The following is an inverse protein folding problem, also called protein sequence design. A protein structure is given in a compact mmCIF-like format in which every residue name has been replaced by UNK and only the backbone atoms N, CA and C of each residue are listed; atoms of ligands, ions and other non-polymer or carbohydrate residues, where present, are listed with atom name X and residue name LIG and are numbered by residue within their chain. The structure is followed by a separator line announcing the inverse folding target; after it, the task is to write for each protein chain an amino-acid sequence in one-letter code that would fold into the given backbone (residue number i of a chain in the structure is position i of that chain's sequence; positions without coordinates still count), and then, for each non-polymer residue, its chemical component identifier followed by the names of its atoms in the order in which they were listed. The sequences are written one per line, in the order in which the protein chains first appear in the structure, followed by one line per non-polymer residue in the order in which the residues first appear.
data_IF_018629136603
#
_entry.id   IF_018629136603
#
_cell.length_a   1.000
_cell.length_b   1.000
_cell.length_c   1.000
_cell.angle_alpha   90.00
_cell.angle_beta   90.00
_cell.angle_gamma   90.00
#
_symmetry.space_group_name_H-M   'P 1'
#
loop_
_entity.id
_entity.type
_entity.pdbx_description
1 polymer ?
#
# COMPACT_ATOMS: atom_id res chain seq x y z
N UNK A 1 15.86 13.41 6.13
CA UNK A 1 15.02 14.21 4.90
C UNK A 1 14.92 12.19 4.34
N UNK A 2 13.72 12.58 3.77
CA UNK A 2 13.36 11.11 3.26
C UNK A 2 13.25 11.09 1.51
N UNK A 3 13.36 10.65 0.72
CA UNK A 3 13.10 10.60 -0.54
C UNK A 3 12.24 9.54 -0.95
N UNK A 4 12.16 9.62 -1.85
CA UNK A 4 10.98 8.27 -2.74
C UNK A 4 11.62 6.94 -2.42
N UNK A 5 12.22 6.65 -3.04
CA UNK A 5 12.98 5.08 -2.57
C UNK A 5 13.29 4.51 -1.11
N UNK A 6 13.33 5.81 -0.32
CA UNK A 6 13.21 5.78 1.57
C UNK A 6 11.87 5.73 1.71
N UNK A 7 11.02 6.52 1.41
CA UNK A 7 9.75 6.60 1.64
C UNK A 7 8.66 4.96 1.37
N UNK A 8 9.37 4.55 0.12
CA UNK A 8 8.86 3.28 -0.37
C UNK A 8 8.96 2.25 0.45
N UNK A 9 10.52 2.08 0.62
CA UNK A 9 11.34 1.50 1.21
C UNK A 9 10.43 0.90 2.73
N UNK A 10 10.17 2.40 3.28
CA UNK A 10 9.43 2.63 4.65
C UNK A 10 8.50 1.31 4.91
N UNK A 11 7.24 1.67 3.88
CA UNK A 11 6.25 1.48 3.80
C UNK A 11 6.06 -0.04 3.84
N UNK A 12 7.05 -0.24 2.96
CA UNK A 12 7.14 -1.74 2.22
C UNK A 12 7.24 -2.73 3.71
N UNK A 13 8.38 -2.36 4.62
CA UNK A 13 9.04 -2.95 5.40
C UNK A 13 8.06 -3.07 6.57
N UNK A 14 7.60 -1.87 6.31
CA UNK A 14 6.17 -1.97 7.74
C UNK A 14 5.28 -2.87 7.45
N UNK A 15 4.56 -2.99 6.57
CA UNK A 15 3.64 -4.12 5.74
C UNK A 15 4.10 -5.33 6.42
N UNK A 16 5.53 -5.61 5.56
CA UNK A 16 5.79 -7.06 5.80
C UNK A 16 6.19 -7.77 7.23
N UNK A 17 6.68 -6.76 7.90
CA UNK A 17 6.79 -6.83 9.29
C UNK A 17 5.60 -7.42 10.24
N UNK A 18 4.58 -6.48 9.64
CA UNK A 18 3.33 -6.81 10.54
C UNK A 18 2.37 -7.86 9.69
N UNK A 19 2.82 -8.37 8.63
CA UNK A 19 1.54 -9.05 7.64
C UNK A 19 1.69 -10.41 8.17
N UNK A 20 2.94 -10.61 9.15
CA UNK A 20 3.19 -12.35 9.19
C UNK A 20 2.66 -13.39 8.31
N UNK A 21 3.38 -13.08 7.01
CA UNK A 21 3.08 -14.34 6.11
C UNK A 21 1.91 -14.84 6.10
N UNK A 22 1.04 -13.82 6.19
CA UNK A 22 -0.23 -14.31 6.14
C UNK A 22 -1.17 -14.98 4.76
N UNK A 23 -0.68 -14.15 3.37
CA UNK A 23 -0.52 -14.80 2.27
C UNK A 23 0.73 -14.40 1.54
N UNK A 24 0.74 -14.69 0.37
CA UNK A 24 2.07 -14.77 -0.40
C UNK A 24 1.19 -12.44 -0.69
N UNK A 25 2.75 -11.60 -0.90
CA UNK A 25 2.80 -10.55 -1.39
C UNK A 25 3.64 -10.70 -2.62
N UNK A 26 2.77 -9.57 -3.19
CA UNK A 26 3.50 -8.83 -4.00
C UNK A 26 3.76 -7.64 -4.78
N UNK A 27 4.79 -7.42 -4.91
CA UNK A 27 4.86 -5.40 -4.69
C UNK A 27 4.97 -5.41 -6.38
N UNK A 28 4.57 -3.93 -7.05
CA UNK A 28 4.80 -3.01 -8.19
C UNK A 28 5.74 -3.79 -8.79
N UNK A 29 5.23 -3.89 -9.93
CA UNK A 29 6.24 -4.97 -11.00
C UNK A 29 7.17 -6.11 -10.63
N UNK A 30 6.98 -6.81 -9.98
CA UNK A 30 6.74 -8.32 -9.20
C UNK A 30 6.14 -9.37 -10.35
N UNK A 31 6.66 -10.14 -10.99
CA UNK A 31 5.77 -11.47 -11.23
C UNK A 31 4.55 -11.90 -10.33
N UNK A 32 4.07 -12.09 -10.82
CA UNK A 32 2.60 -13.32 -10.18
C UNK A 32 2.74 -14.18 -11.19
N UNK A 33 3.87 -14.90 -12.04
CA UNK A 33 3.14 -15.95 -12.76
C UNK A 33 3.64 -17.32 -11.41
N UNK A 34 4.36 -17.08 -10.32
CA UNK A 34 4.06 -18.27 -9.10
C UNK A 34 2.86 -18.17 -8.86
N UNK A 35 1.71 -17.25 -8.87
CA UNK A 35 0.49 -17.42 -7.69
C UNK A 35 -0.26 -18.74 -8.00
N UNK A 36 -0.37 -19.42 -6.65
CA UNK A 36 -1.22 -20.46 -6.64
C UNK A 36 -2.79 -20.63 -7.15
N UNK A 37 -3.17 -21.44 -7.78
CA UNK A 37 -5.00 -20.80 -7.58
C UNK A 37 -5.65 -20.85 -6.77
N UNK A 38 -5.43 -21.64 -5.69
CA UNK A 38 -6.37 -21.88 -4.63
C UNK A 38 -5.98 -21.10 -3.63
N UNK A 39 -5.03 -20.12 -3.11
CA UNK A 39 -4.27 -19.25 -2.43
C UNK A 39 -4.94 -17.50 -2.31
N UNK A 40 -5.03 -17.75 -1.22
CA UNK A 40 -5.51 -15.75 -1.27
C UNK A 40 -4.17 -15.31 -1.85
N UNK A 41 -3.60 -14.20 -1.97
CA UNK A 41 -2.71 -13.41 -1.85
C UNK A 41 -2.85 -11.81 -2.37
N UNK A 42 -2.31 -11.13 -2.42
CA UNK A 42 -1.94 -9.49 -1.95
C UNK A 42 -1.40 -8.86 -2.71
N UNK A 43 -1.77 -7.93 -3.91
CA UNK A 43 -0.48 -7.00 -4.33
C UNK A 43 -0.53 -5.50 -4.05
N UNK A 44 0.70 -4.93 -3.57
CA UNK A 44 0.80 -3.60 -3.22
C UNK A 44 1.38 -3.02 -3.94
N UNK A 45 1.24 -1.35 -4.07
CA UNK A 45 1.60 -0.83 -5.17
C UNK A 45 1.50 0.68 -4.25
N UNK A 46 2.20 1.36 -4.70
CA UNK A 46 2.84 2.77 -3.99
C UNK A 46 2.95 3.68 -5.31
N UNK A 47 1.68 4.76 -5.60
CA UNK A 47 1.57 5.65 -6.64
C UNK A 47 1.55 6.63 -5.77
N UNK A 48 2.95 8.05 -6.60
CA UNK A 48 3.28 9.52 -6.02
C UNK A 48 1.87 10.26 -6.96
N UNK A 49 1.78 10.89 -6.15
CA UNK A 49 0.63 12.27 -7.41
C UNK A 49 1.50 13.42 -6.96
N UNK A 50 0.56 14.38 -7.60
CA UNK A 50 1.75 15.67 -7.97
C UNK A 50 2.09 16.19 -6.23
N UNK A 51 2.89 16.67 -6.21
CA UNK A 51 3.55 17.49 -5.56
C UNK A 51 4.00 18.59 -4.77
N UNK A 52 4.53 18.98 -4.03
CA UNK A 52 4.84 20.80 -4.53
C UNK A 52 5.62 21.30 -3.63
N UNK A 53 6.62 22.48 -3.55
CA UNK A 53 7.38 23.42 -2.93
C UNK A 53 6.59 23.88 -1.99
N UNK A 54 6.70 23.84 -0.76
CA UNK A 54 6.12 24.18 0.80
C UNK A 54 6.60 25.58 1.35
N UNK A 55 8.05 25.61 0.85
CA UNK A 55 9.01 26.72 1.65
C UNK A 55 9.96 27.52 0.53
N UNK A 56 9.89 28.96 0.61
CA UNK A 56 11.33 29.13 -0.06
C UNK A 56 12.33 29.06 0.99
N UNK A 57 13.87 28.61 -0.16
CA UNK A 57 14.54 28.28 0.83
C UNK A 57 15.97 28.42 -0.03
N UNK A 58 16.84 28.26 0.49
CA UNK A 58 18.56 27.88 0.46
C UNK A 58 18.32 26.25 -0.37
N UNK A 59 18.90 26.20 -1.63
CA UNK A 59 19.29 24.16 -2.01
C UNK A 59 20.06 23.85 -0.43
N UNK A 60 19.14 22.73 -0.82
CA UNK A 60 19.11 21.99 0.65
C UNK A 60 18.07 21.91 1.64
N UNK A 61 17.76 23.21 1.88
CA UNK A 61 16.63 23.63 3.05
C UNK A 61 15.23 24.12 2.30
N UNK A 62 14.68 23.69 1.52
CA UNK A 62 13.67 23.76 0.53
C UNK A 62 12.50 22.23 1.13
N UNK A 63 11.23 22.54 1.84
CA UNK A 63 10.91 21.66 1.55
C UNK A 63 9.75 21.38 0.30
N UNK A 64 9.63 20.11 0.30
CA UNK A 64 8.71 19.64 -1.10
C UNK A 64 7.72 18.56 -0.04
N UNK A 65 6.78 18.90 -0.40
CA UNK A 65 5.65 17.76 -0.28
C UNK A 65 5.49 17.07 -0.81
N UNK A 66 5.05 15.54 -0.75
CA UNK A 66 5.03 14.80 -1.97
C UNK A 66 3.70 13.65 -1.31
N UNK A 67 2.84 13.32 -2.24
CA UNK A 67 1.74 12.99 -1.79
C UNK A 67 1.65 11.76 -2.71
N UNK A 68 0.57 10.82 -2.40
CA UNK A 68 0.31 9.45 -3.03
C UNK A 68 -0.45 8.80 -2.30
N UNK A 69 -0.84 7.46 -2.79
CA UNK A 69 -1.60 6.65 -2.57
C UNK A 69 -0.83 5.49 -2.28
N UNK A 70 -1.39 4.77 -1.70
CA UNK A 70 -0.52 3.24 -1.32
C UNK A 70 -2.30 2.32 -1.17
N UNK A 71 -2.10 1.35 -2.31
CA UNK A 71 -2.90 0.72 -2.89
C UNK A 71 -2.42 -0.85 -2.79
N UNK A 72 -3.36 -2.13 -2.01
CA UNK A 72 -3.34 -2.79 -1.60
C UNK A 72 -5.15 -4.16 -2.66
N UNK A 73 -4.73 -4.58 -3.41
CA UNK A 73 -5.51 -5.96 -4.19
C UNK A 73 -5.50 -6.67 -3.30
N UNK A 74 -6.42 -7.19 -2.71
CA UNK A 74 -6.84 -8.69 -2.37
C UNK A 74 -7.76 -9.46 -2.92
N UNK A 75 -6.82 -10.79 -3.52
CA UNK A 75 -7.37 -11.30 -4.18
C UNK A 75 -7.89 -12.78 -3.60
N UNK A 76 -8.70 -13.09 -3.26
CA UNK A 76 -9.27 -14.49 -3.09
C UNK A 76 -9.83 -15.55 -4.10
N UNK A 77 -9.66 -17.21 -4.00
CA UNK A 77 -10.43 -17.98 -5.30
C UNK A 77 -11.86 -17.43 -5.04
N UNK A 78 -12.14 -17.34 -6.15
CA UNK A 78 -13.81 -17.27 -6.45
C UNK A 78 -14.41 -18.50 -5.80
N UNK A 79 -14.32 -19.53 -5.36
CA UNK A 79 -14.95 -20.46 -4.35
C UNK A 79 -15.22 -20.08 -3.08
N UNK A 80 -14.33 -19.36 -2.26
CA UNK A 80 -14.21 -19.35 -1.30
C UNK A 80 -15.69 -18.01 -0.51
N UNK A 81 -15.40 -18.00 0.82
CA UNK A 81 -16.25 -16.84 1.30
C UNK A 81 -15.36 -15.77 1.32
N UNK A 82 -16.12 -14.79 0.99
CA UNK A 82 -15.57 -13.34 1.22
C UNK A 82 -15.29 -13.03 2.54
N UNK A 83 -16.02 -13.34 3.68
CA UNK A 83 -15.44 -13.30 4.58
C UNK A 83 -13.84 -13.38 5.17
N UNK A 84 -12.90 -14.16 3.97
CA UNK A 84 -11.67 -13.97 4.33
C UNK A 84 -11.14 -13.10 3.75
N UNK A 85 -11.87 -12.51 2.29
CA UNK A 85 -11.39 -11.24 1.64
C UNK A 85 -11.15 -9.99 2.84
N UNK A 86 -12.57 -9.91 3.76
CA UNK A 86 -13.02 -9.20 4.76
C UNK A 86 -11.39 -9.13 5.59
N UNK A 87 -12.03 -10.35 6.29
CA UNK A 87 -10.32 -10.48 7.40
C UNK A 87 -9.16 -9.79 6.92
N UNK A 88 -9.00 -9.85 5.91
CA UNK A 88 -7.40 -9.71 4.72
C UNK A 88 -7.59 -8.26 5.10
N UNK A 89 -8.45 -7.57 4.50
CA UNK A 89 -8.80 -6.45 4.34
C UNK A 89 -9.15 -5.49 5.80
N UNK A 90 -9.36 -6.22 6.37
CA UNK A 90 -9.48 -5.49 7.87
C UNK A 90 -8.04 -5.73 8.39
N UNK A 91 -7.11 -6.41 8.54
CA UNK A 91 -5.59 -6.47 8.32
C UNK A 91 -4.80 -5.63 8.00
N UNK A 92 -4.85 -5.51 7.10
CA UNK A 92 -4.27 -4.20 6.15
C UNK A 92 -4.68 -2.80 6.67
N UNK A 93 -6.27 -2.81 7.48
CA UNK A 93 -6.84 -1.13 7.60
C UNK A 93 -5.90 -1.06 9.02
N UNK A 94 -5.83 -2.29 9.68
CA UNK A 94 -5.19 -2.51 11.39
C UNK A 94 -3.58 -1.99 10.94
N UNK A 95 -3.18 -2.41 9.97
CA UNK A 95 -1.93 -2.09 10.07
C UNK A 95 -1.49 -0.47 9.71
N UNK A 96 -2.42 0.19 8.83
CA UNK A 96 -2.29 1.23 8.34
C UNK A 96 -2.89 2.37 8.68
N UNK A 97 -4.29 2.32 8.99
CA UNK A 97 -5.29 3.58 9.68
C UNK A 97 -4.21 4.25 10.84
N UNK A 98 -4.38 5.49 9.92
CA UNK A 98 -3.57 6.43 10.98
C UNK A 98 -2.47 6.52 11.54
N UNK A 99 -1.79 5.44 11.13
CA UNK A 99 -0.38 5.28 10.87
C UNK A 99 1.22 6.08 10.66
N UNK A 100 1.57 6.81 11.65
CA UNK A 100 3.13 6.96 10.98
C UNK A 100 4.01 6.10 10.49
N UNK A 101 4.60 6.04 9.56
CA UNK A 101 5.57 4.92 9.22
C UNK A 101 6.64 5.48 8.42
N UNK A 102 7.75 5.44 9.81
CA UNK A 102 8.85 6.58 9.67
C UNK A 102 9.02 7.55 9.16
N UNK A 103 9.22 8.99 8.28
CA UNK A 103 8.80 9.96 7.71
C UNK A 103 7.28 10.06 7.23
N UNK A 104 6.23 9.16 6.94
CA UNK A 104 5.48 8.73 6.40
C UNK A 104 4.28 8.67 6.61
N UNK A 105 3.65 10.05 6.67
CA UNK A 105 2.05 9.91 7.08
C UNK A 105 1.37 9.01 6.24
N UNK A 106 0.22 7.96 6.70
CA UNK A 106 -1.09 7.31 6.30
C UNK A 106 -1.71 7.51 6.89
N UNK A 107 -2.75 8.07 5.91
CA UNK A 107 -4.43 8.93 6.25
C UNK A 107 -5.53 7.24 5.93
N UNK A 108 -6.46 7.60 6.42
CA UNK A 108 -7.10 6.15 6.93
C UNK A 108 -7.38 5.62 5.01
N UNK A 109 -7.81 4.82 5.44
CA UNK A 109 -8.19 3.62 4.51
C UNK A 109 -9.60 3.68 4.07
N UNK A 110 -9.67 3.20 2.77
CA UNK A 110 -10.68 3.15 2.25
C UNK A 110 -11.08 1.56 1.27
N UNK A 111 -11.61 0.95 1.54
CA UNK A 111 -12.05 -0.49 1.09
C UNK A 111 -12.96 -0.33 -0.16
N UNK A 112 -12.49 -0.81 -1.14
CA UNK A 112 -13.64 -1.17 -2.44
C UNK A 112 -13.56 -2.23 -3.06
N UNK A 113 -14.81 -2.47 -3.23
CA UNK A 113 -15.59 -4.26 -3.90
C UNK A 113 -14.45 -3.32 -5.59
N UNK A 114 -14.27 -4.56 -6.06
CA UNK A 114 -13.39 -4.10 -7.35
C UNK A 114 -13.97 -5.33 -8.67
N UNK A 115 -14.08 -6.23 -8.47
CA UNK A 115 -14.25 -7.53 -9.78
C UNK A 115 -14.41 -8.66 -8.90
N UNK A 116 -15.36 -9.34 -9.65
CA UNK A 116 -15.20 -10.70 -9.77
C UNK A 116 -15.39 -11.44 -11.00
N UNK A 117 -13.98 -12.22 -10.91
CA UNK A 117 -13.78 -12.64 -12.27
C UNK A 117 -13.97 -14.55 -12.04
N UNK A 118 -13.83 -15.03 -13.36
CA UNK A 118 -14.19 -16.39 -13.04
C UNK A 118 -12.79 -17.34 -11.57
N UNK A 119 -11.73 -16.62 -11.44
CA UNK A 119 -10.78 -17.29 -10.72
C UNK A 119 -10.98 -16.54 -9.64
N UNK A 120 -10.83 -15.38 -9.32
CA UNK A 120 -10.57 -14.55 -8.41
C UNK A 120 -11.75 -13.39 -7.99
N UNK A 121 -12.12 -13.33 -6.48
CA UNK A 121 -12.85 -12.17 -6.11
C UNK A 121 -11.29 -10.99 -5.39
N UNK A 122 -11.83 -10.19 -6.02
CA UNK A 122 -11.46 -8.97 -5.44
C UNK A 122 -12.13 -7.70 -5.12
N UNK A 123 -11.17 -7.25 -3.41
CA UNK A 123 -10.97 -5.98 -3.09
C UNK A 123 -9.54 -5.24 -2.96
N UNK A 124 -10.10 -3.74 -3.36
CA UNK A 124 -8.98 -3.04 -2.95
C UNK A 124 -8.97 -2.31 -1.67
N UNK A 125 -7.80 -1.96 -0.90
CA UNK A 125 -7.71 -0.82 0.07
C UNK A 125 -6.96 0.17 -0.44
N UNK A 126 -7.36 1.88 -0.41
CA UNK A 126 -6.86 2.55 -0.91
C UNK A 126 -6.04 3.31 0.90
N UNK A 127 -4.87 3.99 0.68
CA UNK A 127 -4.55 4.62 1.61
C UNK A 127 -3.82 6.05 0.61
N UNK A 128 -4.09 7.15 1.30
CA UNK A 128 -3.50 8.20 1.31
C UNK A 128 -2.39 8.76 2.03
N UNK A 129 -1.11 9.07 1.11
CA UNK A 129 0.22 9.33 1.45
C UNK A 129 0.77 10.34 1.37
N UNK A 130 1.41 10.78 2.87
CA UNK A 130 2.10 11.98 2.41
C UNK A 130 3.31 12.25 3.49
N UNK A 131 4.62 12.56 2.96
CA UNK A 131 5.80 12.77 3.21
C UNK A 131 6.31 14.31 2.75
N UNK A 132 7.59 14.59 3.75
CA UNK A 132 8.48 15.55 2.95
C UNK A 132 9.64 15.28 2.88
N UNK A 133 10.31 16.05 1.33
CA UNK A 133 11.50 15.77 1.27
C UNK A 133 12.30 17.25 1.02
N UNK A 134 13.81 16.89 2.03
CA UNK A 134 13.78 18.90 1.82
C UNK A 134 15.48 18.42 0.90
N UNK A 135 15.28 19.69 -0.36
CA UNK A 135 16.12 19.96 -0.81
C UNK A 135 16.70 20.98 -1.59
#
# INVERSE_FOLDING_TARGET
MTTILEAKNQIRKHFEDRWNNRTPIYWDNETTETVKKNIPWVRGSIRLAVGGQQTLGSPGNRMFNRYGYLIFQVFIPSNQKTQISDELVQAILDIFDGAEVGDVNVIKGSPTFVNFEKAWYQQNVQFNISFSEFK
#
